data_IF_069770547018
#
_entry.id   IF_069770547018
#
_cell.length_a   1.000
_cell.length_b   1.000
_cell.length_c   1.000
_cell.angle_alpha   90.00
_cell.angle_beta   90.00
_cell.angle_gamma   90.00
#
_symmetry.space_group_name_H-M   'P 1'
#
loop_
_entity.id
_entity.type
_entity.pdbx_description
1 polymer ?
#
# COMPACT_ATOMS: atom_id res chain seq x y z
N UNK A 1 18.00 14.28 1.23
CA UNK A 1 17.31 13.09 0.18
C UNK A 1 15.86 13.17 0.88
N UNK A 2 15.05 13.24 -0.34
CA UNK A 2 13.70 13.04 -0.19
C UNK A 2 13.07 11.54 -0.06
N UNK A 3 12.07 11.79 1.34
CA UNK A 3 11.81 10.22 1.50
C UNK A 3 9.88 9.76 1.23
N UNK A 4 9.70 9.28 0.32
CA UNK A 4 8.40 9.05 0.23
C UNK A 4 7.69 7.75 0.60
N UNK A 5 6.85 8.26 1.51
CA UNK A 5 6.05 6.95 2.29
C UNK A 5 4.64 6.41 1.72
N UNK A 6 4.58 5.26 1.07
CA UNK A 6 3.84 4.37 0.16
C UNK A 6 2.87 3.77 1.11
N UNK A 7 1.66 3.75 1.79
CA UNK A 7 1.18 2.57 2.11
C UNK A 7 0.06 1.40 1.33
N UNK A 8 -0.14 0.59 1.50
CA UNK A 8 -0.24 -0.64 0.47
C UNK A 8 -1.02 -1.25 1.98
N UNK A 9 -2.69 -1.15 1.06
CA UNK A 9 -3.90 -1.29 2.10
C UNK A 9 -5.01 -2.41 1.11
N UNK A 10 -5.77 -3.44 1.44
CA UNK A 10 -6.66 -4.42 0.58
C UNK A 10 -7.05 -5.14 1.23
N UNK A 11 -7.99 -6.14 1.06
CA UNK A 11 -8.11 -7.38 1.68
C UNK A 11 -7.38 -8.19 2.47
N UNK A 12 -6.98 -9.33 2.33
CA UNK A 12 -6.38 -10.21 2.86
C UNK A 12 -6.22 -11.27 1.89
N UNK A 13 -4.94 -11.59 1.27
CA UNK A 13 -4.80 -12.02 0.29
C UNK A 13 -5.01 -11.70 -1.32
N UNK A 14 -5.15 -10.28 -1.35
CA UNK A 14 -5.12 -9.60 -2.83
C UNK A 14 -3.84 -9.77 -2.99
N UNK A 15 -2.54 -9.76 -2.62
CA UNK A 15 -1.06 -9.84 -2.90
C UNK A 15 -0.11 -8.71 -2.32
N UNK A 16 -0.88 -8.10 -1.51
CA UNK A 16 0.05 -7.14 -0.85
C UNK A 16 1.62 -7.41 -0.76
N UNK A 17 2.32 -8.24 -0.40
CA UNK A 17 3.40 -8.79 0.22
C UNK A 17 4.03 -9.20 -1.00
N UNK A 18 3.27 -10.03 -1.63
CA UNK A 18 3.81 -10.36 -2.98
C UNK A 18 4.61 -9.29 -3.80
N UNK A 19 3.43 -7.99 -4.56
CA UNK A 19 3.76 -7.06 -5.13
C UNK A 19 4.83 -6.43 -4.12
N UNK A 20 4.99 -6.08 -3.08
CA UNK A 20 6.49 -6.09 -2.27
C UNK A 20 7.47 -6.59 -2.55
N UNK A 21 7.44 -7.89 -2.52
CA UNK A 21 8.52 -8.55 -2.68
C UNK A 21 9.18 -8.99 -4.04
N UNK A 22 7.95 -8.82 -4.85
CA UNK A 22 8.30 -8.60 -6.80
C UNK A 22 9.25 -7.51 -6.71
N UNK A 23 8.83 -6.02 -6.60
CA UNK A 23 9.13 -5.11 -6.93
C UNK A 23 11.06 -4.69 -6.00
N UNK A 24 10.89 -5.43 -4.68
CA UNK A 24 11.75 -5.20 -4.31
C UNK A 24 13.24 -6.59 -4.84
N UNK A 25 12.76 -7.85 -4.94
CA UNK A 25 13.98 -8.68 -5.10
C UNK A 25 13.87 -9.36 -6.50
N UNK A 26 12.46 -8.56 -7.56
CA UNK A 26 12.64 -9.38 -8.86
C UNK A 26 11.61 -10.58 -8.88
N UNK A 27 11.54 -11.11 -7.52
CA UNK A 27 11.01 -12.51 -7.65
C UNK A 27 9.33 -12.67 -6.90
N UNK A 28 9.02 -13.64 -7.67
CA UNK A 28 7.37 -13.60 -7.33
C UNK A 28 7.78 -14.81 -6.22
N UNK A 29 6.53 -14.42 -4.88
CA UNK A 29 6.53 -15.13 -4.12
C UNK A 29 5.01 -16.58 -4.14
N UNK A 30 5.80 -17.84 -4.49
CA UNK A 30 4.75 -18.67 -4.59
C UNK A 30 4.74 -19.38 -3.28
N UNK A 31 3.33 -19.00 -2.71
CA UNK A 31 2.63 -19.48 -1.36
C UNK A 31 2.37 -18.36 -0.76
N UNK A 32 1.33 -18.50 -0.37
CA UNK A 32 0.48 -18.04 0.97
C UNK A 32 1.09 -17.82 2.42
N UNK A 33 1.42 -16.56 2.79
CA UNK A 33 1.63 -16.19 4.23
C UNK A 33 0.87 -14.69 4.59
N UNK A 34 0.06 -14.99 5.88
CA UNK A 34 -0.74 -13.97 6.06
C UNK A 34 0.26 -12.56 6.92
N UNK A 35 0.57 -11.78 6.51
CA UNK A 35 1.32 -10.21 7.18
C UNK A 35 0.31 -10.23 8.45
N UNK A 36 1.53 -10.14 9.46
CA UNK A 36 1.25 -9.93 11.12
C UNK A 36 1.23 -8.37 11.02
N UNK A 37 0.53 -7.92 11.29
CA UNK A 37 0.94 -6.05 11.45
C UNK A 37 1.08 -5.17 10.33
N UNK A 38 2.25 -4.57 10.28
CA UNK A 38 2.50 -3.73 8.96
C UNK A 38 4.42 -4.48 9.09
N UNK A 39 4.75 -4.31 8.01
CA UNK A 39 6.37 -4.55 7.85
C UNK A 39 6.69 -3.53 6.48
N UNK A 40 7.81 -2.99 6.45
CA UNK A 40 8.32 -2.06 5.78
C UNK A 40 9.55 -1.81 5.07
N UNK A 41 9.77 -1.75 3.97
CA UNK A 41 11.11 -1.89 3.07
C UNK A 41 11.74 -0.06 2.72
N UNK A 42 12.52 0.21 2.86
CA UNK A 42 13.20 1.05 1.96
C UNK A 42 13.70 0.83 0.50
N UNK A 43 13.64 1.60 -0.19
CA UNK A 43 14.47 1.47 -1.39
C UNK A 43 14.82 3.01 -2.57
N UNK A 44 16.11 3.26 -2.30
CA UNK A 44 16.57 4.23 -3.03
C UNK A 44 16.27 4.21 -4.66
N UNK A 45 15.46 5.24 -5.10
CA UNK A 45 15.19 5.42 -6.49
C UNK A 45 16.16 6.76 -7.02
N UNK A 46 16.17 6.67 -7.95
CA UNK A 46 16.35 8.52 -8.88
C UNK A 46 15.43 9.13 -9.54
N UNK A 47 15.39 10.35 -9.10
CA UNK A 47 14.10 11.12 -9.12
C UNK A 47 14.06 11.24 -10.92
N UNK A 48 12.69 10.71 -10.89
CA UNK A 48 12.63 10.45 -12.56
C UNK A 48 12.44 12.02 -13.21
N UNK A 49 12.79 12.98 -13.20
CA UNK A 49 13.25 14.16 -13.96
C UNK A 49 14.42 15.31 -13.50
N UNK A 50 14.98 14.05 -12.50
CA UNK A 50 16.41 15.16 -12.42
C UNK A 50 17.25 14.02 -11.39
N UNK A 51 18.49 13.49 -12.93
CA UNK A 51 18.50 12.43 -12.51
C UNK A 51 19.81 12.51 -11.56
N UNK A 52 20.79 13.06 -10.84
CA UNK A 52 21.25 13.39 -10.47
C UNK A 52 20.98 13.31 -8.29
N UNK A 53 19.46 13.39 -8.50
CA UNK A 53 19.05 13.28 -6.88
C UNK A 53 17.99 11.90 -6.94
N UNK A 54 18.75 11.41 -5.81
CA UNK A 54 18.01 10.35 -5.57
C UNK A 54 16.35 10.54 -4.27
N UNK A 55 15.21 9.33 -4.29
CA UNK A 55 14.58 9.73 -3.14
C UNK A 55 14.22 8.15 -3.07
N UNK A 56 14.02 7.98 -1.88
CA UNK A 56 14.19 6.84 -0.68
C UNK A 56 12.49 6.46 -0.63
N UNK A 57 11.86 5.76 -1.46
CA UNK A 57 10.78 4.88 -1.59
C UNK A 57 10.50 3.73 -0.42
N UNK A 58 9.50 4.56 0.54
CA UNK A 58 9.75 3.50 2.09
C UNK A 58 7.99 2.61 1.40
N UNK A 59 8.05 1.50 1.81
CA UNK A 59 6.60 0.82 1.26
C UNK A 59 6.39 -0.16 2.50
N UNK A 60 5.41 0.33 2.80
CA UNK A 60 4.58 -0.17 4.06
C UNK A 60 3.14 -0.97 3.60
N UNK A 61 4.00 -2.27 4.10
CA UNK A 61 3.19 -3.49 3.52
C UNK A 61 2.36 -4.09 4.97
N UNK A 62 0.62 -3.67 4.79
CA UNK A 62 -0.35 -3.73 6.19
C UNK A 62 -0.85 -5.16 5.94
N UNK A 63 -0.95 -5.84 6.82
CA UNK A 63 -1.85 -7.22 7.14
C UNK A 63 -3.43 -6.42 6.86
N UNK A 64 -3.84 -7.28 5.83
CA UNK A 64 -5.21 -7.24 5.04
C UNK A 64 -6.40 -7.87 6.04
N UNK A 65 -5.74 -8.16 7.36
CA UNK A 65 -7.12 -8.80 8.25
C UNK A 65 -7.86 -7.38 9.13
N UNK A 66 -9.44 -7.54 9.08
CA UNK A 66 -9.66 -6.60 9.77
C UNK A 66 -9.59 -6.87 11.12
N UNK A 67 -8.73 -7.81 12.14
CA UNK A 67 -8.41 -8.15 13.52
C UNK A 67 -7.17 -7.41 13.60
N UNK A 68 -6.66 -6.86 12.72
CA UNK A 68 -5.17 -5.69 13.14
C UNK A 68 -5.72 -4.35 12.76
N UNK A 69 -7.10 -4.07 12.54
CA UNK A 69 -7.38 -2.45 12.32
C UNK A 69 -6.91 -1.81 13.44
N UNK A 70 -6.52 -1.81 14.84
CA UNK A 70 -6.19 -0.89 16.03
C UNK A 70 -4.34 -0.57 15.44
N UNK A 71 -4.06 -1.67 15.32
CA UNK A 71 -2.55 -1.47 14.73
C UNK A 71 -2.05 -0.33 13.13
N UNK A 72 -2.94 -0.49 12.51
CA UNK A 72 -3.01 0.19 11.35
C UNK A 72 -3.03 1.68 11.51
N UNK A 73 -3.47 2.17 12.53
CA UNK A 73 -3.20 3.74 13.06
C UNK A 73 -1.82 3.80 13.00
N UNK A 74 -0.79 3.50 13.01
CA UNK A 74 0.14 3.94 13.77
C UNK A 74 1.14 4.12 12.30
N UNK A 75 0.64 3.11 10.93
CA UNK A 75 1.20 3.12 9.82
C UNK A 75 0.68 4.14 8.82
N UNK A 76 -0.41 4.86 8.97
CA UNK A 76 -1.11 5.29 7.91
C UNK A 76 -0.84 7.02 8.22
N UNK A 77 -0.10 6.88 9.79
CA UNK A 77 0.64 8.79 9.62
C UNK A 77 1.51 8.80 8.80
N UNK A 78 1.65 9.96 8.34
CA UNK A 78 2.75 10.82 7.75
C UNK A 78 2.70 9.87 5.95
N UNK A 79 1.63 8.90 5.48
CA UNK A 79 2.25 8.68 4.38
C UNK A 79 1.73 9.67 2.95
N UNK A 80 2.49 9.77 1.96
CA UNK A 80 2.72 10.84 1.21
C UNK A 80 1.79 9.73 -0.46
N UNK A 81 1.67 8.84 -0.03
CA UNK A 81 0.68 7.77 -1.04
C UNK A 81 -0.05 6.51 -0.69
N UNK A 82 -1.11 6.41 -1.38
CA UNK A 82 -1.51 5.33 -0.81
C UNK A 82 -2.05 4.19 -2.22
N UNK A 83 -2.14 2.71 -2.31
CA UNK A 83 -2.22 2.28 -3.24
C UNK A 83 -3.43 0.65 -2.43
N UNK A 84 -4.60 1.43 -3.07
CA UNK A 84 -5.91 0.22 -2.64
C UNK A 84 -5.21 -0.75 -3.45
N UNK A 85 -5.48 -2.23 -2.67
CA UNK A 85 -5.07 -2.93 -4.30
C UNK A 85 -6.87 -4.07 -3.85
N UNK A 86 -7.39 -4.93 -4.96
CA UNK A 86 -7.59 -5.84 -5.06
C UNK A 86 -7.51 -7.01 -5.64
N UNK A 87 -8.35 -8.03 -5.78
CA UNK A 87 -7.85 -9.12 -6.32
C UNK A 87 -9.24 -9.02 -7.45
N UNK A 88 -9.15 -9.08 -8.93
CA UNK A 88 -10.08 -9.13 -10.01
C UNK A 88 -11.03 -9.88 -10.02
N UNK A 89 -10.03 -11.04 -9.26
CA UNK A 89 -11.60 -12.41 -9.17
C UNK A 89 -12.47 -12.51 -7.91
N UNK A 90 -12.55 -11.53 -7.53
CA UNK A 90 -12.93 -11.32 -6.33
C UNK A 90 -13.70 -10.11 -5.86
N UNK A 91 -15.04 -10.12 -6.26
CA UNK A 91 -15.59 -8.95 -6.28
C UNK A 91 -16.08 -8.47 -4.32
N UNK A 92 -15.65 -8.86 -3.24
CA UNK A 92 -15.54 -8.81 -2.49
C UNK A 92 -14.88 -8.14 -1.80
N UNK A 93 -13.34 -8.59 -2.09
CA UNK A 93 -12.18 -7.60 -2.21
C UNK A 93 -12.38 -6.10 -2.74
N UNK A 94 -12.71 -5.98 -3.57
CA UNK A 94 -13.11 -4.62 -4.53
C UNK A 94 -14.36 -3.82 -3.76
N UNK A 95 -15.24 -4.24 -3.62
CA UNK A 95 -16.14 -3.61 -2.40
C UNK A 95 -15.56 -3.55 -1.48
N UNK A 96 -14.39 -4.07 -1.02
CA UNK A 96 -13.66 -3.47 0.20
C UNK A 96 -13.04 -2.86 0.50
N UNK A 97 -12.59 -2.31 -0.85
CA UNK A 97 -11.97 -0.81 -1.11
C UNK A 97 -12.10 0.37 -0.24
N UNK A 98 -14.17 0.83 -0.35
CA UNK A 98 -14.66 1.79 0.14
C UNK A 98 -14.05 1.95 1.56
N UNK A 99 -14.65 0.93 2.55
CA UNK A 99 -14.13 0.63 3.80
C UNK A 99 -12.76 0.74 4.19
N UNK A 100 -11.48 0.66 3.69
CA UNK A 100 -10.16 0.73 3.27
C UNK A 100 -9.59 1.80 3.15
N UNK A 101 -10.25 2.40 2.50
CA UNK A 101 -10.07 4.76 1.90
C UNK A 101 -10.91 4.67 3.01
N UNK A 102 -12.25 4.54 3.32
CA UNK A 102 -12.44 5.18 4.53
C UNK A 102 -11.85 5.15 5.84
N UNK A 103 -11.17 4.39 6.20
CA UNK A 103 -10.68 3.61 7.41
C UNK A 103 -8.94 4.43 7.30
N UNK A 104 -8.46 4.80 6.14
CA UNK A 104 -7.00 5.35 5.93
C UNK A 104 -7.43 6.99 6.05
N UNK A 105 -8.46 7.27 4.96
CA UNK A 105 -8.73 8.81 5.58
C UNK A 105 -9.09 9.31 6.99
N UNK A 106 -9.64 8.05 7.52
CA UNK A 106 -9.81 8.30 9.13
C UNK A 106 -8.88 8.90 10.45
N UNK A 107 -7.27 8.30 9.60
CA UNK A 107 -6.27 8.04 10.14
C UNK A 107 -5.27 8.65 9.97
N UNK A 108 -4.84 9.15 8.46
CA UNK A 108 -3.97 9.51 7.77
C UNK A 108 -3.89 10.68 8.11
N UNK A 109 -2.92 12.20 7.89
CA UNK A 109 -3.29 13.52 8.26
C UNK A 109 -3.93 14.13 6.82
N UNK A 110 -4.70 13.86 6.09
CA UNK A 110 -5.42 14.52 4.99
C UNK A 110 -6.30 15.73 6.03
N UNK A 111 -5.65 16.85 5.20
CA UNK A 111 -6.64 17.55 5.82
C UNK A 111 -8.02 17.95 4.78
N UNK A 112 -8.86 18.49 5.80
CA UNK A 112 -10.41 18.62 5.01
C UNK A 112 -10.12 19.52 3.89
N UNK A 113 -10.39 19.17 2.89
CA UNK A 113 -10.18 19.18 1.28
C UNK A 113 -8.86 19.02 0.37
N UNK A 114 -8.21 18.25 0.97
CA UNK A 114 -6.88 18.07 0.32
C UNK A 114 -6.90 16.63 -0.01
N UNK A 115 -8.00 15.54 0.25
CA UNK A 115 -8.43 14.46 -0.44
C UNK A 115 -8.15 14.32 -1.80
N UNK A 116 -8.51 14.91 -2.74
CA UNK A 116 -8.87 15.26 -4.02
C UNK A 116 -7.04 15.49 -4.72
N UNK A 117 -6.59 15.63 -3.76
CA UNK A 117 -4.83 16.45 -4.30
C UNK A 117 -4.04 14.69 -3.59
N UNK A 118 -4.52 13.99 -2.70
CA UNK A 118 -3.59 13.22 -2.26
C UNK A 118 -3.14 11.92 -3.06
N UNK A 119 -2.04 11.53 -3.26
CA UNK A 119 -2.04 10.10 -3.81
C UNK A 119 -2.89 9.11 -4.21
N UNK A 120 -3.48 8.55 -4.63
CA UNK A 120 -4.44 7.57 -4.41
C UNK A 120 -4.55 6.55 -5.35
N UNK A 121 -3.79 5.21 -5.46
CA UNK A 121 -4.11 4.33 -6.83
C UNK A 121 -4.70 3.30 -6.04
N UNK A 122 -5.63 2.79 -7.18
CA UNK A 122 -6.22 1.76 -7.21
C UNK A 122 -5.85 0.38 -8.14
N UNK A 123 -5.41 -0.52 -7.49
CA UNK A 123 -4.52 -1.76 -8.17
C UNK A 123 -5.70 -3.06 -8.59
N UNK A 124 -6.47 -3.32 -9.57
CA UNK A 124 -6.78 -4.70 -9.57
C UNK A 124 -5.99 -5.39 -9.95
N UNK A 125 -5.45 -6.91 -9.34
CA UNK A 125 -4.34 -7.16 -8.87
C UNK A 125 -4.64 -8.64 -9.71
N UNK A 126 -3.80 -9.43 -10.14
CA UNK A 126 -4.23 -11.03 -10.26
C UNK A 126 -4.75 -11.19 -11.55
N UNK A 127 -4.74 -10.28 -12.17
CA UNK A 127 -5.42 -10.16 -14.07
C UNK A 127 -4.90 -11.43 -14.56
N UNK A 128 -3.51 -12.30 -14.90
CA UNK A 128 -3.29 -13.45 -15.04
C UNK A 128 -3.91 -14.74 -14.63
N UNK A 129 -4.77 -14.37 -13.58
CA UNK A 129 -5.76 -15.93 -13.32
C UNK A 129 -7.04 -15.56 -14.18
#
# INVERSE_FOLDING_TARGET
>A
MRTVKLVVIGASGVGKTTLRAKYISGRFLTGYRATIGADFIAKSLLHPTKPDELVTLQIWDTAGQERFSTLSNAFFRGADAVLLMFNVNSRESMEALTKWWDEFRAMAPLREGEEYEFCCVVVGNKVDL
#
